data_IF_620035467632
#
_entry.id   IF_620035467632
#
_cell.length_a   1.000
_cell.length_b   1.000
_cell.length_c   1.000
_cell.angle_alpha   90.00
_cell.angle_beta   90.00
_cell.angle_gamma   90.00
#
_symmetry.space_group_name_H-M   'P 1'
#
loop_
_entity.id
_entity.type
_entity.pdbx_description
1 polymer ?
#
# COMPACT_ATOMS: atom_id res chain seq x y z
N UNK A 1 -10.63 -20.63 10.19
CA UNK A 1 -9.55 -21.38 9.54
C UNK A 1 -10.30 -20.06 8.30
N UNK A 2 -9.23 -20.04 7.72
CA UNK A 2 -9.08 -19.52 6.26
C UNK A 2 -8.90 -20.62 5.36
N UNK A 3 -9.70 -20.69 4.27
CA UNK A 3 -9.66 -21.81 2.85
C UNK A 3 -9.45 -21.03 1.22
N UNK A 4 -9.87 -21.81 0.64
CA UNK A 4 -9.45 -21.19 -0.59
C UNK A 4 -10.69 -20.59 -1.32
N UNK A 5 -12.39 -20.78 -0.71
CA UNK A 5 -13.09 -20.23 -0.61
C UNK A 5 -13.22 -18.13 -0.35
N UNK A 6 -12.61 -18.06 0.97
CA UNK A 6 -12.82 -16.68 1.44
C UNK A 6 -11.29 -16.32 0.99
N UNK A 7 -11.03 -17.11 0.36
CA UNK A 7 -9.78 -16.36 -1.12
C UNK A 7 -10.53 -16.04 -2.47
N UNK A 8 -11.29 -17.18 -3.00
CA UNK A 8 -12.21 -17.01 -3.95
C UNK A 8 -13.02 -15.59 -3.24
N UNK A 9 -13.97 -15.63 -2.50
CA UNK A 9 -14.72 -14.33 -2.43
C UNK A 9 -14.01 -12.79 -2.69
N UNK A 10 -13.12 -12.51 -1.52
CA UNK A 10 -11.85 -11.64 -2.13
C UNK A 10 -11.50 -10.63 -3.48
N UNK A 11 -11.50 -12.04 -4.59
CA UNK A 11 -10.94 -12.09 -5.60
C UNK A 11 -12.27 -11.45 -6.62
N UNK A 12 -13.07 -12.30 -6.43
CA UNK A 12 -14.58 -12.03 -6.91
C UNK A 12 -15.06 -10.35 -6.72
N UNK A 13 -14.83 -10.30 -5.58
CA UNK A 13 -15.57 -8.52 -5.25
C UNK A 13 -14.26 -7.74 -5.95
N UNK A 14 -13.12 -7.67 -5.94
CA UNK A 14 -12.54 -6.91 -6.70
C UNK A 14 -12.70 -7.21 -8.38
N UNK A 15 -13.07 -8.32 -8.95
CA UNK A 15 -13.68 -8.52 -10.41
C UNK A 15 -14.98 -7.70 -10.46
N UNK A 16 -15.82 -7.31 -9.64
CA UNK A 16 -16.85 -6.73 -9.30
C UNK A 16 -17.13 -5.70 -9.48
N UNK A 17 -15.83 -5.26 -8.54
CA UNK A 17 -15.61 -3.69 -8.19
C UNK A 17 -15.03 -3.22 -9.61
N UNK A 18 -13.83 -3.69 -10.21
CA UNK A 18 -13.52 -3.55 -11.42
C UNK A 18 -14.63 -2.98 -12.76
N UNK A 19 -15.94 -4.28 -12.74
CA UNK A 19 -16.74 -4.39 -13.47
C UNK A 19 -17.65 -2.79 -13.21
N UNK A 20 -17.75 -2.59 -12.25
CA UNK A 20 -18.29 -1.42 -11.29
C UNK A 20 -17.91 -0.27 -12.05
N UNK A 21 -16.64 0.10 -12.15
CA UNK A 21 -15.59 1.16 -12.61
C UNK A 21 -15.99 0.98 -13.93
N UNK A 22 -15.74 0.45 -14.69
CA UNK A 22 -16.20 0.35 -16.09
C UNK A 22 -17.23 0.74 -16.40
N UNK A 23 -18.40 0.47 -15.56
CA UNK A 23 -19.72 0.88 -15.87
C UNK A 23 -20.00 2.31 -16.36
N UNK A 24 -19.10 2.96 -14.94
CA UNK A 24 -19.74 4.19 -13.92
C UNK A 24 -18.84 4.55 -15.40
N UNK A 25 -17.41 4.62 -15.29
CA UNK A 25 -16.71 5.61 -16.21
C UNK A 25 -17.54 5.76 -17.54
N UNK A 26 -18.21 6.82 -17.78
CA UNK A 26 -18.83 7.95 -18.87
C UNK A 26 -17.68 8.59 -19.36
N UNK A 27 -17.25 8.19 -20.38
CA UNK A 27 -16.13 9.30 -21.44
C UNK A 27 -14.42 9.31 -20.88
N UNK A 28 -13.92 8.79 -21.06
CA UNK A 28 -12.56 9.36 -20.32
C UNK A 28 -12.46 10.88 -20.65
N UNK A 29 -12.17 11.14 -19.40
CA UNK A 29 -11.34 12.49 -19.71
C UNK A 29 -9.85 11.97 -19.73
N UNK A 30 -9.62 13.01 -21.32
CA UNK A 30 -8.39 12.37 -21.26
C UNK A 30 -7.28 13.33 -20.81
N UNK A 31 -7.16 12.50 -19.37
CA UNK A 31 -5.96 13.22 -18.91
C UNK A 31 -4.81 13.37 -19.49
N UNK A 32 -4.75 15.01 -19.79
CA UNK A 32 -3.75 15.74 -20.17
C UNK A 32 -2.30 15.83 -19.04
N UNK A 33 -1.89 14.19 -19.00
CA UNK A 33 -0.54 14.39 -18.23
C UNK A 33 0.12 15.91 -18.54
N UNK A 34 0.10 16.83 -18.67
CA UNK A 34 1.39 17.54 -19.25
C UNK A 34 2.29 17.17 -17.95
N UNK A 35 3.33 16.56 -18.47
CA UNK A 35 3.65 16.17 -17.64
C UNK A 35 4.94 17.65 -17.05
N UNK A 36 4.79 18.05 -15.92
CA UNK A 36 4.95 19.04 -15.32
C UNK A 36 6.62 19.08 -15.26
N UNK A 37 7.51 18.36 -16.18
CA UNK A 37 8.56 18.08 -16.56
C UNK A 37 9.11 19.16 -17.86
N UNK A 38 9.33 20.04 -17.27
CA UNK A 38 9.60 20.93 -18.04
C UNK A 38 11.18 20.40 -18.65
N UNK A 39 11.29 20.02 -20.45
CA UNK A 39 12.52 19.47 -21.00
C UNK A 39 13.67 20.36 -20.82
N UNK A 40 13.99 21.36 -19.90
CA UNK A 40 15.08 21.95 -20.09
C UNK A 40 16.28 21.52 -18.60
N UNK A 41 15.85 20.50 -18.16
CA UNK A 41 16.93 20.53 -16.71
C UNK A 41 17.87 19.16 -17.78
N UNK A 42 19.08 20.08 -17.75
CA UNK A 42 20.37 18.29 -17.85
C UNK A 42 20.21 17.60 -16.63
N UNK A 43 19.30 17.19 -16.13
CA UNK A 43 19.83 16.25 -14.97
C UNK A 43 20.82 15.11 -15.29
N UNK A 44 21.81 15.13 -14.59
CA UNK A 44 23.01 14.40 -14.32
C UNK A 44 22.38 13.00 -14.35
N UNK A 45 22.77 11.92 -14.58
CA UNK A 45 22.81 10.60 -14.94
C UNK A 45 22.77 10.05 -13.09
N UNK A 46 23.81 10.76 -12.47
CA UNK A 46 23.91 10.83 -11.29
C UNK A 46 23.02 10.92 -10.24
N UNK A 47 21.96 12.51 -10.56
CA UNK A 47 20.81 12.85 -10.03
C UNK A 47 19.92 11.74 -9.69
N UNK A 48 19.86 11.23 -11.17
CA UNK A 48 18.90 10.34 -11.73
C UNK A 48 18.80 9.02 -11.04
N UNK A 49 20.06 8.34 -10.85
CA UNK A 49 20.10 7.22 -9.76
C UNK A 49 20.35 7.32 -8.71
N UNK A 50 20.71 8.71 -7.79
CA UNK A 50 20.53 9.28 -6.36
C UNK A 50 19.05 9.20 -6.05
N UNK A 51 18.05 9.80 -7.37
CA UNK A 51 16.67 10.11 -6.96
C UNK A 51 15.79 8.84 -7.15
N UNK A 52 16.52 7.88 -7.69
CA UNK A 52 15.89 6.67 -8.58
C UNK A 52 14.74 6.59 -9.32
N UNK A 53 15.52 7.65 -10.22
CA UNK A 53 14.34 7.78 -11.63
C UNK A 53 14.67 6.62 -12.73
N UNK A 54 14.11 5.75 -12.38
CA UNK A 54 14.43 4.41 -13.19
C UNK A 54 14.07 4.67 -14.60
N UNK A 55 13.10 5.59 -15.06
CA UNK A 55 12.49 5.63 -16.05
C UNK A 55 13.61 6.48 -16.95
N UNK A 56 14.31 7.20 -16.17
CA UNK A 56 15.67 8.70 -17.10
C UNK A 56 17.11 7.25 -17.02
N UNK A 57 16.71 6.83 -15.41
CA UNK A 57 17.79 5.95 -15.75
C UNK A 57 17.89 4.41 -17.07
N UNK A 58 17.07 3.74 -17.32
CA UNK A 58 16.27 3.01 -18.49
C UNK A 58 16.22 3.49 -19.61
N UNK A 59 15.49 4.73 -19.94
CA UNK A 59 15.18 5.38 -21.37
C UNK A 59 16.21 6.19 -21.78
N UNK A 60 16.57 7.37 -20.67
CA UNK A 60 17.36 8.13 -21.34
C UNK A 60 16.60 9.31 -21.71
N UNK A 61 17.07 10.28 -22.75
CA UNK A 61 16.22 11.11 -23.00
C UNK A 61 15.17 10.35 -24.54
N UNK A 62 15.18 9.27 -24.55
CA UNK A 62 14.46 8.73 -25.62
C UNK A 62 12.64 9.03 -25.39
N UNK A 63 12.05 8.69 -26.80
CA UNK A 63 10.45 9.04 -26.90
C UNK A 63 10.04 7.58 -26.34
N UNK A 64 9.44 7.64 -25.70
CA UNK A 64 8.54 6.36 -25.04
C UNK A 64 7.45 5.69 -26.22
N UNK A 65 7.88 4.63 -26.43
CA UNK A 65 7.39 3.92 -26.97
C UNK A 65 6.54 2.44 -26.65
N UNK A 66 5.66 1.83 -27.00
CA UNK A 66 5.02 0.79 -26.17
C UNK A 66 5.95 -0.15 -25.52
N UNK A 67 7.03 -0.58 -26.60
CA UNK A 67 8.41 -1.81 -25.85
C UNK A 67 9.01 -0.78 -24.89
N UNK A 68 9.19 0.05 -24.67
CA UNK A 68 10.04 0.48 -23.96
C UNK A 68 9.37 0.99 -22.70
N UNK A 69 8.34 1.33 -22.83
CA UNK A 69 7.16 1.83 -21.89
C UNK A 69 6.94 -0.03 -20.72
N UNK A 70 6.58 -1.16 -21.58
CA UNK A 70 6.70 -2.23 -20.89
C UNK A 70 8.02 -2.70 -20.39
N UNK A 71 9.24 -2.61 -20.80
CA UNK A 71 10.64 -2.47 -20.53
C UNK A 71 10.58 -2.26 -18.84
N UNK A 72 10.43 -0.39 -19.03
CA UNK A 72 10.39 -0.08 -18.06
C UNK A 72 9.51 -0.21 -16.71
N UNK A 73 8.20 -0.40 -17.22
CA UNK A 73 7.13 -1.39 -15.90
C UNK A 73 7.51 -2.84 -15.57
N UNK A 74 8.40 -3.56 -16.46
CA UNK A 74 8.44 -4.87 -15.92
C UNK A 74 9.85 -4.74 -14.70
N UNK A 75 10.88 -3.59 -15.34
CA UNK A 75 11.93 -3.58 -14.05
C UNK A 75 11.91 -2.87 -13.30
N UNK A 76 10.57 -1.53 -13.61
CA UNK A 76 10.19 -0.87 -11.82
C UNK A 76 9.28 -1.97 -10.92
N UNK A 77 8.63 -2.83 -11.43
CA UNK A 77 7.75 -4.11 -10.69
C UNK A 77 8.83 -5.09 -10.14
N UNK A 78 10.08 -5.48 -11.10
CA UNK A 78 10.54 -6.19 -10.41
C UNK A 78 11.80 -5.31 -8.96
N UNK A 79 12.43 -4.40 -9.20
CA UNK A 79 13.06 -3.10 -8.56
C UNK A 79 12.00 -3.08 -7.19
N UNK A 80 10.72 -2.93 -7.15
CA UNK A 80 9.28 -2.68 -6.24
C UNK A 80 9.67 -4.17 -5.22
N UNK A 81 9.39 -5.56 -5.87
CA UNK A 81 9.34 -6.87 -5.12
C UNK A 81 10.53 -7.15 -4.74
N UNK A 82 11.85 -6.67 -5.25
CA UNK A 82 13.49 -6.32 -4.30
C UNK A 82 13.24 -6.14 -3.05
N UNK A 83 12.72 -4.06 -3.58
CA UNK A 83 12.54 -3.75 -2.10
C UNK A 83 11.47 -4.20 -0.90
N UNK A 84 10.53 -4.43 -1.64
CA UNK A 84 9.28 -5.49 -0.64
C UNK A 84 9.78 -6.37 0.40
N UNK A 85 10.78 -7.29 -0.60
CA UNK A 85 11.11 -8.57 -0.11
C UNK A 85 12.16 -7.82 1.60
N UNK A 86 13.37 -6.92 0.79
CA UNK A 86 13.86 -6.38 2.18
C UNK A 86 13.03 -5.62 3.31
N UNK A 87 12.20 -5.01 2.85
CA UNK A 87 10.98 -4.67 3.95
C UNK A 87 10.60 -5.54 4.63
N UNK A 88 10.07 -6.62 4.24
CA UNK A 88 9.50 -7.73 5.07
C UNK A 88 10.71 -8.31 6.25
N UNK A 89 11.65 -8.28 5.54
CA UNK A 89 13.14 -9.01 5.83
C UNK A 89 13.84 -8.17 7.27
N UNK A 90 13.21 -6.73 7.13
CA UNK A 90 13.45 -5.60 7.99
C UNK A 90 12.71 -5.82 9.31
N UNK A 91 11.50 -5.90 8.44
CA UNK A 91 10.40 -6.07 9.54
C UNK A 91 10.47 -7.44 10.30
N UNK A 92 10.78 -8.46 9.82
CA UNK A 92 11.19 -9.64 10.65
C UNK A 92 12.17 -9.78 11.74
N UNK A 93 13.52 -9.19 11.18
CA UNK A 93 14.70 -8.80 11.98
C UNK A 93 14.61 -8.17 13.66
N UNK A 94 13.62 -6.96 12.81
CA UNK A 94 13.19 -5.99 14.16
C UNK A 94 11.92 -6.50 15.04
N UNK A 95 11.42 -7.65 14.96
CA UNK A 95 10.61 -8.19 15.60
C UNK A 95 11.28 -9.37 16.58
N UNK A 96 11.75 -9.56 15.67
CA UNK A 96 12.89 -10.97 16.37
C UNK A 96 13.49 -10.43 17.84
N UNK A 97 13.84 -11.14 18.86
CA UNK A 97 14.87 -10.32 20.07
C UNK A 97 16.45 -10.62 19.65
N UNK A 98 16.57 -11.78 18.38
CA UNK A 98 18.07 -11.26 18.04
C UNK A 98 17.98 -11.75 16.79
N UNK A 99 18.45 -11.27 15.95
CA UNK A 99 19.27 -11.74 14.14
C UNK A 99 20.26 -11.66 14.14
N UNK A 100 20.62 -12.30 12.95
CA UNK A 100 21.99 -12.71 12.35
C UNK A 100 22.22 -12.07 10.58
N UNK A 101 23.08 -10.99 11.00
CA UNK A 101 22.86 -10.16 9.50
C UNK A 101 24.11 -10.98 9.08
N UNK A 102 23.67 -11.81 7.32
CA UNK A 102 24.79 -12.22 6.60
C UNK A 102 26.22 -11.13 6.48
N UNK A 103 27.36 -11.66 6.81
CA UNK A 103 28.80 -10.51 7.14
C UNK A 103 29.21 -9.48 7.86
N UNK A 104 27.76 -8.98 8.82
CA UNK A 104 27.68 -8.23 9.12
C UNK A 104 27.59 -8.37 10.63
N UNK A 105 27.13 -9.34 11.15
CA UNK A 105 27.04 -10.26 12.70
C UNK A 105 25.92 -10.18 13.54
N UNK A 106 25.54 -10.42 14.42
CA UNK A 106 24.77 -10.72 15.38
C UNK A 106 24.11 -9.15 15.84
N UNK A 107 22.51 -8.83 15.80
CA UNK A 107 21.85 -7.86 16.78
C UNK A 107 20.81 -7.83 17.44
N UNK A 108 20.64 -7.15 17.96
CA UNK A 108 19.34 -7.35 19.00
C UNK A 108 17.92 -6.39 18.23
N UNK A 109 16.91 -7.23 17.84
CA UNK A 109 15.50 -6.58 17.34
C UNK A 109 14.69 -5.99 18.85
N UNK A 110 13.55 -6.09 18.22
CA UNK A 110 12.74 -5.00 19.26
C UNK A 110 11.94 -6.32 20.13
N UNK A 111 12.27 -7.21 19.87
CA UNK A 111 10.97 -8.42 20.38
C UNK A 111 9.57 -8.31 20.41
N UNK A 112 9.13 -7.04 19.54
CA UNK A 112 8.28 -6.89 19.54
C UNK A 112 7.15 -8.16 18.32
N UNK A 113 6.32 -8.37 18.35
CA UNK A 113 5.27 -9.80 17.94
C UNK A 113 5.24 -8.92 16.16
N UNK A 114 5.66 -9.73 15.53
CA UNK A 114 5.90 -9.38 13.87
C UNK A 114 5.12 -8.51 13.37
N UNK A 115 3.62 -9.26 14.06
CA UNK A 115 2.49 -8.83 13.28
C UNK A 115 1.94 -7.02 13.81
N UNK A 116 2.78 -6.47 14.77
CA UNK A 116 2.84 -5.17 15.54
C UNK A 116 3.54 -4.20 14.72
N UNK A 117 5.02 -4.91 14.29
CA UNK A 117 5.91 -4.42 13.28
C UNK A 117 5.42 -4.04 12.11
N UNK A 118 4.76 -4.91 11.37
CA UNK A 118 3.88 -5.71 9.90
C UNK A 118 3.14 -3.75 9.77
N UNK A 119 2.32 -3.99 10.90
CA UNK A 119 0.72 -3.23 10.74
C UNK A 119 1.09 -2.33 11.00
N UNK A 120 2.70 -1.67 11.32
CA UNK A 120 2.98 0.04 11.65
C UNK A 120 3.96 0.44 10.44
N UNK A 121 4.84 -0.59 10.44
CA UNK A 121 6.34 -0.01 9.43
C UNK A 121 5.85 -0.69 8.12
N UNK A 122 5.97 -2.47 8.01
CA UNK A 122 5.53 -2.55 6.65
C UNK A 122 4.12 -1.70 6.02
N UNK A 123 2.84 -1.53 6.45
CA UNK A 123 1.98 -0.99 6.00
C UNK A 123 2.18 0.57 5.69
N UNK A 124 2.80 1.07 6.64
CA UNK A 124 3.37 2.62 6.71
C UNK A 124 4.56 3.03 5.02
N UNK A 125 5.33 1.83 4.78
CA UNK A 125 5.77 1.74 3.50
C UNK A 125 5.66 0.86 2.66
N UNK A 126 4.23 0.39 2.56
CA UNK A 126 3.98 0.17 1.23
C UNK A 126 2.90 0.70 0.80
N UNK A 127 2.21 1.35 1.45
CA UNK A 127 1.36 2.88 0.72
C UNK A 127 1.70 4.23 0.65
N UNK A 128 3.01 4.02 1.19
CA UNK A 128 4.08 5.64 0.74
C UNK A 128 3.67 6.15 -0.47
N UNK A 129 3.75 4.89 -1.70
CA UNK A 129 4.05 5.06 -2.93
C UNK A 129 2.58 5.90 -3.41
N UNK A 130 1.64 5.55 -2.83
CA UNK A 130 0.19 6.01 -3.32
C UNK A 130 -0.29 6.97 -2.67
N UNK A 131 0.23 7.32 -1.30
CA UNK A 131 -0.01 8.72 -0.47
C UNK A 131 0.74 9.53 -1.20
N UNK A 132 2.13 9.31 -1.89
CA UNK A 132 2.93 10.58 -2.70
C UNK A 132 1.40 10.56 -4.54
N UNK A 133 1.22 9.85 -5.29
CA UNK A 133 0.21 9.76 -5.62
C UNK A 133 -0.58 10.89 -5.61
N UNK A 134 -1.51 10.46 -4.63
CA UNK A 134 -3.03 11.00 -3.99
C UNK A 134 -2.44 12.45 -4.11
N UNK A 135 -1.13 12.72 -3.19
CA UNK A 135 -1.17 14.03 -2.47
C UNK A 135 -0.98 14.90 -3.93
N UNK A 136 -0.34 14.06 -5.32
CA UNK A 136 0.23 15.11 -6.41
C UNK A 136 -0.98 15.20 -7.42
N UNK A 137 -1.87 14.60 -7.46
CA UNK A 137 -3.04 14.26 -8.01
C UNK A 137 -4.12 15.32 -7.12
N UNK A 138 -4.07 16.00 -5.92
CA UNK A 138 -4.70 16.93 -4.70
C UNK A 138 -4.54 18.16 -4.86
N UNK A 139 -2.99 18.34 -5.24
CA UNK A 139 -1.80 19.65 -5.95
C UNK A 139 -2.41 19.92 -7.18
N UNK A 140 -2.17 19.44 -8.25
CA UNK A 140 -3.12 19.40 -9.05
C UNK A 140 -4.60 19.94 -9.38
N UNK A 141 -5.34 19.51 -8.28
CA UNK A 141 -7.03 20.40 -8.63
C UNK A 141 -7.68 18.90 -8.87
N UNK A 142 -7.38 17.57 -8.74
CA UNK A 142 -7.22 16.53 -9.15
C UNK A 142 -8.43 15.54 -7.64
N UNK A 143 -9.09 16.00 -7.23
CA UNK A 143 -9.25 15.65 -5.94
C UNK A 143 -10.12 14.20 -6.10
N UNK A 144 -10.88 14.34 -6.88
CA UNK A 144 -11.50 12.59 -7.02
C UNK A 144 -10.16 11.53 -7.53
N UNK A 145 -9.78 12.12 -8.36
CA UNK A 145 -8.53 11.11 -8.53
C UNK A 145 -7.93 10.89 -7.05
N UNK A 146 -7.11 11.63 -6.70
CA UNK A 146 -6.83 11.62 -5.30
C UNK A 146 -6.94 10.80 -4.37
N UNK A 147 -8.87 10.75 -4.32
CA UNK A 147 -9.55 10.23 -3.68
C UNK A 147 -9.88 8.72 -3.94
N UNK A 148 -9.74 8.68 -5.52
CA UNK A 148 -9.83 7.15 -6.13
C UNK A 148 -8.24 6.17 -5.95
N UNK A 149 -8.14 6.72 -5.77
CA UNK A 149 -6.18 6.03 -6.05
C UNK A 149 -6.29 5.49 -4.62
N UNK A 150 -6.83 6.50 -3.39
CA UNK A 150 -6.27 6.16 -2.16
C UNK A 150 -7.55 5.02 -1.68
N UNK A 151 -8.86 4.95 -2.00
CA UNK A 151 -9.51 3.86 -1.97
C UNK A 151 -9.28 3.03 -2.87
N UNK A 152 -9.36 2.76 -4.23
CA UNK A 152 -8.84 2.15 -5.08
C UNK A 152 -7.81 1.08 -4.27
N UNK A 153 -6.28 1.84 -3.60
CA UNK A 153 -4.68 0.38 -3.80
C UNK A 153 -5.49 0.35 -2.27
N UNK A 154 -6.45 0.46 -1.52
CA UNK A 154 -6.81 -0.60 -0.24
C UNK A 154 -7.66 -1.51 -0.75
N UNK A 155 -8.70 -1.25 -1.67
CA UNK A 155 -9.30 -2.43 -2.44
C UNK A 155 -8.68 -3.02 -3.13
N UNK A 156 -7.48 -3.32 -3.86
CA UNK A 156 -6.10 -3.78 -4.63
C UNK A 156 -5.62 -4.47 -3.42
N UNK A 157 -5.24 -3.78 -2.80
CA UNK A 157 -4.43 -4.48 -1.48
C UNK A 157 -4.80 -5.56 -0.30
N UNK A 158 -6.40 -5.45 -0.37
CA UNK A 158 -7.33 -6.10 0.40
C UNK A 158 -7.52 -7.53 -0.16
N UNK A 159 -7.72 -6.94 -1.56
CA UNK A 159 -8.46 -8.28 -2.54
C UNK A 159 -8.14 -8.97 -3.29
N UNK A 160 -6.79 -8.84 -3.97
CA UNK A 160 -6.16 -9.15 -4.85
C UNK A 160 -4.20 -9.13 -4.45
N UNK A 161 -3.69 -8.23 -3.59
CA UNK A 161 -2.38 -8.81 -2.99
C UNK A 161 -2.59 -9.83 -1.72
N UNK A 162 -3.57 -9.45 -0.74
CA UNK A 162 -3.91 -10.38 -0.03
C UNK A 162 -4.54 -11.61 -0.66
N UNK A 163 -5.67 -11.67 -1.55
CA UNK A 163 -6.45 -13.40 -1.63
C UNK A 163 -5.47 -14.02 -2.71
N UNK A 164 -4.86 -13.14 -3.55
CA UNK A 164 -4.84 -14.00 -4.59
C UNK A 164 -3.04 -14.86 -3.97
N UNK A 165 -2.35 -14.03 -2.85
CA UNK A 165 -1.48 -15.14 -2.26
C UNK A 165 -2.09 -16.23 -1.22
N UNK A 166 -3.00 -15.59 -0.58
CA UNK A 166 -4.32 -17.05 -0.07
C UNK A 166 -5.00 -17.59 -0.72
N UNK A 167 -5.24 -17.83 -1.88
CA UNK A 167 -5.66 -18.55 -2.83
C UNK A 167 -4.72 -19.44 -3.07
N UNK A 168 -3.48 -19.33 -3.67
CA UNK A 168 -2.68 -20.19 -3.95
C UNK A 168 -1.64 -20.79 -2.31
N UNK A 169 -1.60 -19.75 -1.69
CA UNK A 169 -1.22 -21.08 -0.46
C UNK A 169 -2.08 -22.18 0.26
N UNK A 170 -3.91 -21.79 0.37
CA UNK A 170 -4.39 -22.48 0.43
C UNK A 170 -4.83 -23.64 -0.14
N UNK A 171 -4.48 -23.71 -1.38
CA UNK A 171 -4.98 -24.75 -2.58
C UNK A 171 -3.81 -25.55 -2.46
N UNK A 172 -2.64 -25.28 -2.74
CA UNK A 172 -1.71 -26.15 -1.92
C UNK A 172 -0.92 -26.79 -0.93
N UNK A 173 -1.43 -25.84 0.35
CA UNK A 173 -1.12 -26.52 1.64
C UNK A 173 -2.03 -26.56 2.63
N UNK A 174 -3.03 -26.43 1.88
CA UNK A 174 -4.34 -26.62 2.74
C UNK A 174 -4.77 -25.39 3.58
N UNK A 175 -6.03 -25.62 4.56
CA UNK A 175 -6.74 -24.39 5.01
C UNK A 175 -5.15 -23.95 6.34
N UNK A 176 -5.71 -22.82 6.30
CA UNK A 176 -5.08 -21.80 7.01
C UNK A 176 -5.32 -21.79 8.65
N UNK A 177 -5.29 -22.52 9.83
CA UNK A 177 -5.57 -22.93 11.01
C UNK A 177 -5.24 -21.14 11.95
N UNK A 178 -5.62 -20.32 12.32
CA UNK A 178 -5.15 -19.35 13.48
C UNK A 178 -5.62 -19.64 14.66
N UNK A 179 -5.02 -19.81 15.55
CA UNK A 179 -4.99 -19.22 17.32
C UNK A 179 -5.97 -18.52 17.24
N UNK A 180 -6.86 -18.81 18.81
CA UNK A 180 -7.68 -17.86 19.27
C UNK A 180 -6.94 -16.53 19.49
N UNK A 181 -6.25 -16.19 20.23
CA UNK A 181 -5.23 -14.96 20.57
C UNK A 181 -5.46 -13.72 19.19
N UNK A 182 -4.86 -14.46 18.31
CA UNK A 182 -4.75 -13.92 17.21
C UNK A 182 -6.18 -13.75 16.57
N UNK A 183 -6.97 -14.49 16.30
CA UNK A 183 -8.32 -14.31 15.85
C UNK A 183 -9.13 -13.09 16.53
N UNK A 184 -8.99 -13.11 18.03
CA UNK A 184 -9.12 -11.63 18.90
C UNK A 184 -8.34 -10.57 18.40
N UNK A 185 -6.92 -10.54 18.30
CA UNK A 185 -6.51 -9.75 18.18
C UNK A 185 -6.84 -8.84 16.67
N UNK A 186 -7.20 -9.87 15.81
CA UNK A 186 -7.54 -9.19 14.24
C UNK A 186 -8.92 -8.87 14.36
N UNK A 187 -10.10 -9.15 14.89
CA UNK A 187 -11.27 -9.50 15.22
C UNK A 187 -10.91 -7.38 15.64
N UNK A 188 -10.49 -7.38 16.81
CA UNK A 188 -10.06 -5.67 17.38
C UNK A 188 -9.93 -5.11 16.39
N UNK A 189 -8.85 -4.96 16.00
CA UNK A 189 -8.20 -4.31 14.93
C UNK A 189 -9.24 -4.23 13.72
N UNK A 190 -9.93 -4.88 13.35
CA UNK A 190 -10.94 -4.94 11.88
C UNK A 190 -12.14 -3.80 12.94
N UNK A 191 -12.76 -4.05 13.87
CA UNK A 191 -13.31 -2.87 14.13
C UNK A 191 -12.49 -1.95 13.84
N UNK A 192 -11.34 -1.26 14.34
CA UNK A 192 -10.89 -0.26 14.19
C UNK A 192 -10.89 0.49 13.33
N UNK A 193 -10.71 -0.46 11.65
CA UNK A 193 -10.82 -0.29 10.17
C UNK A 193 -12.26 -0.11 10.44
N UNK A 194 -12.76 -1.09 10.18
CA UNK A 194 -14.76 -0.85 9.94
C UNK A 194 -14.97 0.83 10.39
N UNK A 195 -14.35 1.14 12.01
CA UNK A 195 -14.88 2.19 12.09
C UNK A 195 -14.19 3.82 11.40
N UNK A 196 -13.04 3.84 11.26
CA UNK A 196 -12.18 4.36 10.39
C UNK A 196 -13.06 4.26 9.54
N UNK A 197 -12.89 3.67 8.42
CA UNK A 197 -13.77 3.55 6.63
C UNK A 197 -15.11 4.10 7.16
N UNK A 198 -15.68 4.01 7.73
CA UNK A 198 -17.32 4.72 7.97
C UNK A 198 -17.16 6.32 8.57
N UNK A 199 -16.24 6.30 8.96
CA UNK A 199 -15.95 7.50 9.29
C UNK A 199 -15.29 8.95 8.26
N UNK A 200 -14.75 8.11 6.80
CA UNK A 200 -14.00 8.64 6.14
C UNK A 200 -14.61 8.82 4.59
N UNK A 201 -15.94 7.56 4.93
CA UNK A 201 -16.75 7.71 3.82
C UNK A 201 -17.51 9.19 4.41
N UNK A 202 -18.63 9.13 5.61
CA UNK A 202 -19.11 10.45 5.87
C UNK A 202 -18.42 11.64 5.62
N UNK A 203 -17.25 12.04 6.10
CA UNK A 203 -16.41 12.60 5.56
C UNK A 203 -16.74 12.99 3.72
N UNK A 204 -16.02 12.05 3.22
CA UNK A 204 -15.77 12.37 2.00
C UNK A 204 -17.24 12.52 1.08
N UNK A 205 -18.18 11.97 1.72
CA UNK A 205 -19.44 12.02 0.69
C UNK A 205 -20.56 13.56 1.02
N UNK A 206 -19.69 14.11 1.77
CA UNK A 206 -20.36 15.52 2.89
C UNK A 206 -20.24 16.42 1.84
N UNK A 207 -21.71 17.05 1.23
CA UNK A 207 -21.61 17.91 0.25
C UNK A 207 -20.68 19.44 1.17
N UNK A 208 -19.80 19.60 0.19
CA UNK A 208 -18.64 20.45 0.45
C UNK A 208 -17.36 20.21 0.46
N UNK A 209 -17.19 18.78 0.42
CA UNK A 209 -15.74 18.10 1.04
C UNK A 209 -15.19 17.83 2.08
N UNK A 210 -14.11 17.38 1.97
CA UNK A 210 -13.22 17.61 3.48
C UNK A 210 -13.02 18.85 4.08
N UNK A 211 -13.17 19.30 4.95
CA UNK A 211 -12.64 20.63 6.04
C UNK A 211 -11.56 20.46 6.58
N UNK A 212 -11.08 21.28 6.64
CA UNK A 212 -9.43 20.81 7.42
C UNK A 212 -9.30 20.43 8.93
N UNK A 213 -10.32 20.58 9.77
CA UNK A 213 -11.03 20.22 10.71
C UNK A 213 -11.05 18.47 10.65
N UNK A 214 -11.82 18.23 9.81
CA UNK A 214 -12.18 16.86 9.74
C UNK A 214 -10.87 16.05 8.90
N UNK A 215 -9.93 16.84 7.95
CA UNK A 215 -8.61 15.93 7.91
C UNK A 215 -7.73 15.57 8.95
N UNK A 216 -7.97 16.94 10.29
CA UNK A 216 -6.62 16.72 11.30
C UNK A 216 -7.59 15.98 12.03
N UNK A 217 -8.74 15.68 12.41
CA UNK A 217 -9.25 14.77 13.28
C UNK A 217 -9.38 13.16 12.30
N UNK A 218 -9.00 12.78 11.39
CA UNK A 218 -8.55 11.79 10.94
C UNK A 218 -7.04 11.28 11.03
N UNK A 219 -6.27 12.23 10.88
CA UNK A 219 -5.02 11.65 10.92
C UNK A 219 -4.54 12.21 12.71
N UNK A 220 -5.51 12.64 13.66
CA UNK A 220 -5.66 12.36 15.11
C UNK A 220 -6.35 11.23 15.77
N UNK A 221 -7.28 10.71 14.78
CA UNK A 221 -7.83 9.25 15.00
C UNK A 221 -6.75 7.91 13.90
N UNK A 222 -5.80 7.92 13.65
CA UNK A 222 -4.56 7.41 13.08
C UNK A 222 -3.90 7.19 14.00
N UNK A 223 -3.26 8.33 14.36
CA UNK A 223 -2.45 8.57 15.77
C UNK A 223 -2.97 7.40 16.99
N UNK A 224 -4.11 7.84 17.26
CA UNK A 224 -4.60 7.04 18.64
C UNK A 224 -4.95 5.25 17.96
N UNK A 225 -4.82 5.20 17.23
CA UNK A 225 -4.63 3.81 16.59
C UNK A 225 -3.04 3.30 16.93
N UNK A 226 -2.68 3.93 15.91
CA UNK A 226 -0.97 3.44 16.63
C UNK A 226 -0.69 3.64 17.82
N UNK A 227 -1.12 4.31 18.31
CA UNK A 227 -0.77 4.35 20.04
C UNK A 227 -1.50 3.10 21.11
N UNK A 228 -2.39 3.04 20.04
CA UNK A 228 -3.46 1.76 20.80
C UNK A 228 -2.58 0.62 20.17
N UNK A 229 -2.25 0.13 18.77
CA UNK A 229 -1.21 -1.01 18.50
C UNK A 229 -0.59 -1.18 19.60
N UNK A 230 0.56 -0.15 19.98
CA UNK A 230 1.94 0.33 20.34
C UNK A 230 1.57 -0.42 21.94
N UNK A 231 0.69 -0.23 22.76
CA UNK A 231 0.07 -0.11 23.81
C UNK A 231 -0.25 -1.80 24.25
N UNK A 232 -0.79 -2.20 23.03
CA UNK A 232 -1.14 -3.62 22.86
C UNK A 232 -0.29 -4.62 22.50
N UNK A 233 0.90 -3.96 22.20
CA UNK A 233 2.14 -4.53 21.67
C UNK A 233 3.16 -5.14 23.26
N UNK A 234 2.98 -3.86 23.58
CA UNK A 234 3.43 -3.55 24.94
C UNK A 234 3.15 -5.12 25.87
N UNK A 235 1.66 -4.73 25.97
CA UNK A 235 0.83 -5.51 27.21
C UNK A 235 1.29 -7.10 26.55
N UNK A 236 1.32 -7.99 25.51
CA UNK A 236 1.69 -9.21 25.15
C UNK A 236 3.09 -9.45 24.93
#
# INVERSE_FOLDING_TARGET
QITWFESIILLLIYVLYVFYLFKTMKGGHQINYEEPFTEKEKVSILSAFIVFDLKRLLIRNKKLNSTRAWFVFITSSLVIGFVCYFLVLACEWLGSESYSVPFIGEFNGLGIPILFIAIIFAAIGSSFPDTIISYKDAQGGNYDDAVSNAYGSNIFNLCVALGLPLFFFTTIYGPIILDENVISLITNLSIWFVGLTILSIIFYTRKGGVNKYQAYSMISLYFVFVFYILYKAYLN
#
